data_IF_874628127959
#
_entry.id   IF_874628127959
#
_cell.length_a   1.000
_cell.length_b   1.000
_cell.length_c   1.000
_cell.angle_alpha   90.00
_cell.angle_beta   90.00
_cell.angle_gamma   90.00
#
_symmetry.space_group_name_H-M   'P 1'
#
loop_
_entity.id
_entity.type
_entity.pdbx_description
1 polymer ?
#
# COMPACT_ATOMS: atom_id res chain seq x y z
N UNK A 1 11.15 -60.10 -9.91
CA UNK A 1 11.58 -58.77 -10.76
C UNK A 1 10.28 -57.89 -11.56
N UNK A 2 9.33 -57.99 -11.85
CA UNK A 2 7.87 -57.23 -11.54
C UNK A 2 7.68 -55.95 -9.98
N UNK A 3 7.66 -57.08 -9.09
CA UNK A 3 7.31 -56.23 -7.99
C UNK A 3 8.01 -55.43 -7.68
N UNK A 4 9.50 -55.41 -7.69
CA UNK A 4 10.70 -54.61 -7.71
C UNK A 4 10.67 -53.18 -8.38
N UNK A 5 9.85 -53.18 -9.99
CA UNK A 5 9.86 -52.43 -10.74
C UNK A 5 8.51 -51.45 -10.73
N UNK A 6 7.57 -52.30 -10.09
CA UNK A 6 6.32 -51.49 -9.49
C UNK A 6 6.43 -50.69 -8.17
N UNK A 7 7.34 -51.07 -7.02
CA UNK A 7 8.22 -50.44 -5.45
C UNK A 7 8.62 -49.26 -6.57
N UNK A 8 9.65 -49.14 -7.28
CA UNK A 8 10.45 -48.09 -8.09
C UNK A 8 9.78 -47.15 -8.50
N UNK A 9 8.66 -47.84 -9.15
CA UNK A 9 7.57 -46.28 -10.07
C UNK A 9 6.42 -45.84 -9.09
N UNK A 10 5.77 -46.40 -8.39
CA UNK A 10 5.19 -45.88 -6.81
C UNK A 10 6.17 -44.76 -6.41
N UNK A 11 7.29 -45.37 -6.13
CA UNK A 11 7.90 -44.35 -5.17
C UNK A 11 8.52 -42.96 -5.51
N UNK A 12 8.86 -43.20 -7.03
CA UNK A 12 9.30 -42.03 -8.29
C UNK A 12 7.93 -40.92 -8.45
N UNK A 13 6.56 -41.69 -8.21
CA UNK A 13 5.86 -40.77 -8.29
C UNK A 13 5.43 -39.90 -7.21
N UNK A 14 5.65 -40.54 -5.81
CA UNK A 14 5.54 -39.94 -4.89
C UNK A 14 6.46 -38.87 -4.55
N UNK A 15 7.78 -38.89 -5.04
CA UNK A 15 8.70 -37.72 -4.96
C UNK A 15 8.13 -36.30 -5.98
N UNK A 16 7.41 -36.43 -6.97
CA UNK A 16 7.02 -35.80 -7.95
C UNK A 16 5.72 -35.08 -7.20
N UNK A 17 5.11 -35.43 -6.63
CA UNK A 17 3.61 -34.72 -6.65
C UNK A 17 4.29 -33.73 -4.57
N UNK A 18 5.06 -34.20 -3.72
CA UNK A 18 5.62 -33.83 -3.46
C UNK A 18 6.11 -32.64 -3.39
N UNK A 19 6.83 -31.92 -4.64
CA UNK A 19 7.53 -31.20 -5.13
C UNK A 19 6.43 -29.78 -5.48
N UNK A 20 5.34 -30.82 -6.18
CA UNK A 20 4.21 -29.79 -6.07
C UNK A 20 3.31 -29.08 -5.85
N UNK A 21 3.31 -28.82 -4.35
CA UNK A 21 2.97 -28.50 -3.03
C UNK A 21 3.42 -27.37 -2.54
N UNK A 22 4.57 -27.02 -2.72
CA UNK A 22 5.41 -25.79 -2.06
C UNK A 22 4.95 -24.39 -3.23
N UNK A 23 4.22 -24.10 -3.85
CA UNK A 23 3.31 -22.68 -4.05
C UNK A 23 2.46 -22.61 -3.23
N UNK A 24 2.58 -22.26 -1.77
CA UNK A 24 2.26 -21.40 -1.09
C UNK A 24 1.98 -19.82 -1.34
N UNK A 25 1.04 -19.49 -2.16
CA UNK A 25 1.30 -18.26 -2.59
C UNK A 25 1.01 -17.38 -1.40
N UNK A 26 1.68 -16.72 -0.66
CA UNK A 26 1.19 -15.64 0.58
C UNK A 26 0.80 -14.66 -0.48
N UNK A 27 -0.67 -14.67 -0.48
CA UNK A 27 -1.39 -13.40 -1.03
C UNK A 27 -0.95 -12.63 0.45
N UNK A 28 -0.63 -11.27 -0.03
CA UNK A 28 0.10 -10.00 0.64
C UNK A 28 -1.32 -9.79 0.85
N UNK A 29 -2.38 -10.06 1.53
CA UNK A 29 -3.86 -9.47 2.30
C UNK A 29 -3.37 -8.18 2.84
N UNK A 30 -3.89 -6.94 2.85
CA UNK A 30 -3.87 -6.13 3.40
C UNK A 30 -5.20 -6.37 4.34
N UNK A 31 -4.59 -6.16 6.04
CA UNK A 31 -5.40 -6.47 7.26
C UNK A 31 -6.52 -5.32 7.18
N UNK A 32 -7.63 -6.12 6.86
CA UNK A 32 -9.14 -4.97 6.62
C UNK A 32 -9.06 -3.81 7.67
N UNK A 33 -8.59 -3.87 9.02
CA UNK A 33 -8.86 -3.00 9.89
C UNK A 33 -8.12 -1.85 9.10
N UNK A 34 -6.79 -1.93 9.19
CA UNK A 34 -5.92 -1.12 8.43
C UNK A 34 -6.33 -0.36 7.26
N UNK A 35 -7.32 -1.23 6.37
CA UNK A 35 -8.29 -0.42 4.69
C UNK A 35 -8.95 0.53 5.86
N UNK A 36 -9.59 -0.11 6.65
CA UNK A 36 -11.30 0.63 7.08
C UNK A 36 -10.38 2.03 8.11
N UNK A 37 -9.69 1.60 8.70
CA UNK A 37 -8.87 3.10 9.18
C UNK A 37 -8.41 3.79 8.41
N UNK A 38 -7.70 3.49 7.22
CA UNK A 38 -7.03 4.55 5.85
C UNK A 38 -8.39 5.10 5.38
N UNK A 39 -9.76 4.40 5.58
CA UNK A 39 -10.73 4.99 4.76
C UNK A 39 -11.40 6.21 5.69
N UNK A 40 -11.38 5.72 6.74
CA UNK A 40 -12.07 6.79 7.79
C UNK A 40 -11.26 7.99 7.89
N UNK A 41 -9.92 8.04 7.96
CA UNK A 41 -8.90 9.03 7.61
C UNK A 41 -9.33 9.90 6.37
N UNK A 42 -9.35 9.63 5.50
CA UNK A 42 -9.44 9.77 4.37
C UNK A 42 -10.66 10.50 3.95
N UNK A 43 -12.07 10.09 4.21
CA UNK A 43 -13.11 10.31 4.15
C UNK A 43 -13.27 11.87 5.07
N UNK A 44 -12.65 11.67 6.19
CA UNK A 44 -12.28 12.91 7.20
C UNK A 44 -11.46 14.07 6.35
N UNK A 45 -10.58 13.45 5.89
CA UNK A 45 -10.06 14.50 5.00
C UNK A 45 -10.44 15.06 3.43
N UNK A 46 -11.47 14.32 2.94
CA UNK A 46 -12.11 15.06 2.01
C UNK A 46 -13.72 15.53 2.52
N UNK A 47 -14.07 15.62 3.63
CA UNK A 47 -14.61 16.78 4.78
C UNK A 47 -14.34 17.99 4.32
N UNK A 48 -13.21 18.13 4.38
CA UNK A 48 -12.60 19.53 4.57
C UNK A 48 -12.31 19.89 3.05
N UNK A 49 -12.76 21.22 2.86
CA UNK A 49 -12.49 21.53 1.17
C UNK A 49 -11.09 22.23 1.18
N UNK A 50 -10.68 22.39 1.96
CA UNK A 50 -8.78 23.08 2.54
C UNK A 50 -7.84 21.72 1.26
N UNK A 51 -8.47 20.83 2.13
CA UNK A 51 -7.73 19.06 1.50
C UNK A 51 -8.42 18.34 1.22
N UNK A 52 -9.86 18.68 0.31
CA UNK A 52 -10.51 17.66 -1.09
C UNK A 52 -9.59 17.28 -2.05
N UNK A 53 -9.81 16.14 -2.95
CA UNK A 53 -9.19 15.70 -3.61
C UNK A 53 -10.31 15.01 -4.70
N UNK A 54 -10.66 15.26 -5.74
CA UNK A 54 -11.85 14.73 -6.59
C UNK A 54 -10.99 13.53 -6.75
N UNK A 55 -11.83 12.34 -6.92
CA UNK A 55 -11.63 10.91 -6.89
C UNK A 55 -10.69 10.36 -7.97
N UNK A 56 -11.42 11.17 -8.79
CA UNK A 56 -10.19 10.74 -10.28
C UNK A 56 -9.73 10.78 -10.12
N UNK A 57 -9.03 11.70 -9.24
CA UNK A 57 -7.34 11.99 -9.47
C UNK A 57 -6.43 10.83 -8.76
N UNK A 58 -7.27 10.15 -7.59
CA UNK A 58 -6.65 9.17 -6.89
C UNK A 58 -6.33 7.68 -7.65
N UNK A 59 -7.45 7.70 -8.78
CA UNK A 59 -7.03 6.99 -10.03
C UNK A 59 -6.18 6.86 -10.97
N UNK A 60 -5.59 8.26 -11.29
CA UNK A 60 -4.69 8.78 -12.47
C UNK A 60 -3.93 8.20 -11.53
N UNK A 61 -3.52 8.72 -10.16
CA UNK A 61 -2.12 8.54 -8.98
C UNK A 61 -2.05 7.24 -8.91
N UNK A 62 -3.01 6.03 -8.91
CA UNK A 62 -2.89 4.57 -9.02
C UNK A 62 -2.33 4.10 -10.25
N UNK A 63 -3.08 4.34 -11.04
CA UNK A 63 -2.15 4.25 -12.64
C UNK A 63 -1.27 4.78 -12.84
N UNK A 64 -0.03 5.44 -12.02
CA UNK A 64 1.12 6.02 -11.76
C UNK A 64 0.98 7.60 -12.87
N UNK A 65 0.18 7.96 -13.33
CA UNK A 65 0.17 9.03 -14.21
C UNK A 65 -0.11 10.44 -13.19
N UNK A 66 1.04 10.98 -14.27
CA UNK A 66 0.98 12.79 -13.87
C UNK A 66 -0.48 13.42 -13.39
N UNK A 67 -0.50 13.91 -12.20
CA UNK A 67 -1.09 14.67 -11.66
C UNK A 67 -0.73 15.99 -11.41
N UNK A 68 -1.87 16.85 -11.45
CA UNK A 68 -1.39 18.40 -11.09
C UNK A 68 -2.74 18.58 -10.36
N UNK A 69 -2.74 19.12 -8.80
CA UNK A 69 -4.10 18.93 -8.17
C UNK A 69 -3.07 20.02 -7.15
N UNK A 70 -3.75 21.17 -6.80
CA UNK A 70 -3.85 22.27 -5.81
C UNK A 70 -3.80 21.67 -4.47
N UNK A 71 -4.84 20.86 -4.20
CA UNK A 71 -5.09 20.23 -2.96
C UNK A 71 -4.49 19.03 -2.36
N UNK A 72 -3.49 18.31 -3.51
CA UNK A 72 -3.21 16.73 -3.20
C UNK A 72 -2.00 16.93 -1.98
N UNK A 73 -1.27 18.11 -2.03
CA UNK A 73 -0.31 17.74 -1.11
C UNK A 73 -1.07 18.21 0.62
N UNK A 74 -1.72 19.22 0.40
CA UNK A 74 -2.43 19.34 1.87
C UNK A 74 -3.37 18.27 2.47
N UNK A 75 -3.86 17.11 1.44
CA UNK A 75 -4.40 15.94 2.11
C UNK A 75 -3.72 15.07 2.27
N UNK A 76 -2.52 15.19 1.89
CA UNK A 76 -1.48 13.91 1.72
C UNK A 76 -1.08 14.68 2.99
N UNK A 77 -1.00 15.88 3.78
CA UNK A 77 -0.54 15.64 5.16
C UNK A 77 -1.42 15.60 5.98
N UNK A 78 -2.86 15.74 5.60
CA UNK A 78 -3.80 15.27 6.51
C UNK A 78 -4.33 13.94 6.66
N UNK A 79 -3.76 13.20 5.23
CA UNK A 79 -3.71 11.82 6.08
C UNK A 79 -2.70 11.17 7.00
N UNK A 80 -1.35 11.79 6.42
CA UNK A 80 -0.34 11.56 6.91
C UNK A 80 -0.25 11.88 8.75
N UNK A 81 -0.98 12.83 9.06
CA UNK A 81 -1.32 13.10 10.44
C UNK A 81 -2.23 11.83 10.95
N UNK A 82 -3.19 11.82 10.19
CA UNK A 82 -4.51 10.91 11.10
C UNK A 82 -3.82 9.70 11.20
N UNK A 83 -2.53 9.61 10.25
CA UNK A 83 -2.11 7.82 10.56
C UNK A 83 -1.21 7.81 11.40
N UNK A 84 -0.67 9.16 12.01
CA UNK A 84 0.38 9.80 12.96
C UNK A 84 2.06 9.44 11.97
N UNK A 85 2.26 8.91 11.03
CA UNK A 85 3.57 8.80 10.58
C UNK A 85 4.14 10.49 10.19
N UNK A 86 3.34 11.47 10.38
CA UNK A 86 3.72 13.32 10.23
C UNK A 86 2.66 13.43 11.38
N UNK A 87 3.67 14.82 12.21
CA UNK A 87 3.11 15.67 13.38
C UNK A 87 2.61 16.54 11.97
N UNK A 88 1.83 17.79 12.81
CA UNK A 88 0.95 18.77 11.65
C UNK A 88 2.40 19.51 11.80
N UNK A 89 3.34 20.06 12.84
CA UNK A 89 4.15 20.77 12.13
C UNK A 89 5.55 20.49 10.98
N UNK A 90 5.07 19.24 10.20
CA UNK A 90 5.62 18.60 9.41
C UNK A 90 6.94 17.51 9.81
N UNK A 91 6.98 17.05 11.39
CA UNK A 91 8.35 15.95 11.63
C UNK A 91 7.45 14.70 11.55
N UNK A 92 8.77 13.58 10.59
CA UNK A 92 8.21 12.38 10.55
C UNK A 92 8.19 11.28 11.77
N UNK A 93 7.19 10.81 12.08
CA UNK A 93 7.17 9.97 12.99
C UNK A 93 8.00 8.35 12.72
N UNK A 94 8.98 8.35 12.77
CA UNK A 94 9.90 7.16 12.07
C UNK A 94 9.29 5.81 13.07
N UNK A 95 8.96 5.92 14.01
CA UNK A 95 8.63 4.37 14.21
C UNK A 95 7.05 3.89 14.29
N UNK A 96 5.97 4.67 13.76
CA UNK A 96 4.83 4.72 13.26
C UNK A 96 5.00 4.46 11.26
N UNK A 97 5.88 4.78 10.67
CA UNK A 97 5.96 5.15 9.40
C UNK A 97 7.25 3.65 9.26
N UNK A 98 7.80 3.20 10.47
CA UNK A 98 8.38 1.65 9.93
C UNK A 98 7.45 0.58 10.73
N UNK A 99 6.42 0.86 11.27
CA UNK A 99 5.33 0.02 11.49
C UNK A 99 4.66 0.04 10.45
N UNK A 100 3.98 1.13 9.63
CA UNK A 100 3.21 1.07 8.86
C UNK A 100 3.76 0.30 7.76
N UNK A 101 5.13 0.67 7.10
CA UNK A 101 5.81 -0.45 6.14
C UNK A 101 6.14 -1.85 5.95
N UNK A 102 6.19 -2.31 7.53
CA UNK A 102 6.41 -3.57 8.18
C UNK A 102 5.14 -4.33 7.93
N UNK A 103 3.91 -3.61 7.98
CA UNK A 103 2.42 -4.56 7.34
C UNK A 103 1.96 -4.21 5.78
N UNK A 104 2.96 -3.27 5.14
CA UNK A 104 2.74 -3.48 3.94
C UNK A 104 3.33 -4.05 3.17
N UNK A 105 2.28 -4.86 1.91
CA UNK A 105 2.73 -5.72 0.87
C UNK A 105 3.84 -5.36 0.30
N UNK A 106 5.05 -6.49 0.08
CA UNK A 106 5.95 -5.84 -0.63
C UNK A 106 7.29 -5.04 -0.18
N UNK A 107 7.13 -4.43 0.97
CA UNK A 107 8.08 -3.46 1.90
C UNK A 107 8.97 -4.52 2.94
N UNK A 108 8.58 -5.57 3.10
CA UNK A 108 8.79 -6.13 4.89
C UNK A 108 10.75 -6.01 4.89
N UNK A 109 11.01 -6.96 3.68
CA UNK A 109 12.63 -6.83 3.88
C UNK A 109 13.97 -5.13 3.42
N UNK A 110 12.30 -4.45 2.87
CA UNK A 110 13.13 -3.12 2.19
C UNK A 110 12.71 -2.26 3.96
N UNK A 111 12.35 -2.24 4.71
CA UNK A 111 11.86 -1.33 5.64
C UNK A 111 13.23 -0.22 6.45
N UNK A 112 14.10 -1.16 6.69
CA UNK A 112 15.03 -0.10 6.80
C UNK A 112 15.69 0.90 5.87
N UNK A 113 16.01 0.19 4.60
CA UNK A 113 16.26 0.90 3.56
C UNK A 113 15.41 2.45 3.31
N UNK A 114 14.01 2.12 3.31
CA UNK A 114 13.13 2.89 2.46
C UNK A 114 13.17 4.01 4.15
N UNK A 115 13.39 3.73 5.35
CA UNK A 115 13.24 4.64 6.68
C UNK A 115 14.54 5.17 6.69
N UNK A 116 15.96 4.60 6.00
CA UNK A 116 17.40 5.47 5.63
C UNK A 116 16.94 6.59 4.36
N UNK A 117 16.06 6.75 3.29
CA UNK A 117 15.61 7.33 2.32
C UNK A 117 14.77 7.95 2.31
N UNK A 118 13.66 8.11 2.98
CA UNK A 118 12.71 8.88 3.27
C UNK A 118 12.13 9.28 5.13
N UNK A 119 12.64 8.96 5.67
CA UNK A 119 12.27 9.23 6.84
C UNK A 119 12.96 10.43 7.30
N UNK A 120 13.42 11.21 6.78
CA UNK A 120 13.97 12.75 6.83
C UNK A 120 13.00 13.52 6.65
N UNK A 121 12.94 14.22 7.17
CA UNK A 121 12.57 15.32 6.79
C UNK A 121 12.92 16.46 5.77
N UNK A 122 12.62 16.39 4.43
CA UNK A 122 13.22 17.43 3.61
C UNK A 122 12.60 19.32 3.47
N UNK A 123 11.75 19.26 3.80
CA UNK A 123 11.21 20.91 4.31
C UNK A 123 10.65 21.54 5.75
N UNK A 124 11.19 22.53 6.43
CA UNK A 124 10.06 23.22 7.05
C UNK A 124 8.99 23.57 7.15
N UNK A 125 8.82 23.49 5.66
CA UNK A 125 7.24 23.15 5.64
C UNK A 125 6.44 22.13 5.77
N UNK A 126 5.28 21.96 6.44
CA UNK A 126 4.25 20.50 6.63
C UNK A 126 3.70 20.25 5.67
N UNK A 127 3.44 21.17 4.93
CA UNK A 127 3.05 20.03 3.39
C UNK A 127 3.70 19.71 2.67
N UNK A 128 4.90 20.57 2.13
CA UNK A 128 5.83 20.08 1.36
C UNK A 128 6.76 18.75 1.94
N UNK A 129 6.79 18.70 3.21
CA UNK A 129 7.31 17.44 3.65
C UNK A 129 6.81 16.52 3.65
N UNK A 130 4.83 16.45 3.44
CA UNK A 130 4.42 15.53 3.35
C UNK A 130 4.62 14.85 2.25
N UNK A 131 4.60 15.67 1.20
CA UNK A 131 4.62 15.80 -0.22
C UNK A 131 5.75 14.58 -0.57
N UNK A 132 7.07 15.62 0.25
CA UNK A 132 8.30 14.75 -0.26
C UNK A 132 8.36 13.52 0.40
N UNK A 133 7.83 13.30 1.65
CA UNK A 133 7.78 12.27 2.29
C UNK A 133 7.06 10.45 1.31
N UNK A 134 5.36 11.11 0.98
CA UNK A 134 5.13 10.69 -0.15
C UNK A 134 5.56 9.99 -1.37
N UNK A 135 6.11 11.20 -1.83
CA UNK A 135 7.02 11.05 -3.23
C UNK A 135 7.60 9.83 -2.62
N UNK A 136 8.77 10.05 -1.73
CA UNK A 136 9.49 8.73 -1.92
C UNK A 136 9.49 7.75 -1.63
N UNK A 137 8.29 7.54 -0.91
CA UNK A 137 7.89 6.15 -0.44
C UNK A 137 7.26 5.50 -1.68
N UNK A 138 6.61 6.17 -2.82
CA UNK A 138 5.84 5.94 -4.01
C UNK A 138 7.31 4.93 -4.94
N UNK A 139 8.72 5.58 -4.87
CA UNK A 139 9.36 4.85 -5.23
C UNK A 139 9.96 3.26 -4.86
N UNK A 140 9.29 3.09 -3.86
CA UNK A 140 9.31 1.65 -2.98
C UNK A 140 8.15 0.68 -3.23
N UNK A 141 6.42 0.98 -4.16
CA UNK A 141 5.56 0.57 -3.80
C UNK A 141 5.92 -0.62 -5.27
N UNK A 142 5.44 -1.91 -4.80
CA UNK A 142 5.44 -2.81 -5.59
C UNK A 142 5.19 -2.93 -6.97
N UNK A 143 5.73 -3.08 -8.16
CA UNK A 143 5.21 -2.64 -9.24
C UNK A 143 3.72 -3.16 -9.47
N UNK A 144 2.53 -2.92 -9.85
CA UNK A 144 1.30 -3.55 -10.08
C UNK A 144 1.51 -4.46 -11.35
N UNK A 145 0.42 -5.67 -10.84
CA UNK A 145 0.51 -6.56 -12.17
C UNK A 145 -0.12 -5.96 -13.26
N UNK A 146 0.61 -6.20 -14.48
CA UNK A 146 0.00 -5.59 -15.72
C UNK A 146 -1.68 -6.33 -15.68
N UNK A 147 -2.68 -5.70 -15.93
CA UNK A 147 -4.03 -6.11 -16.15
C UNK A 147 -4.93 -5.77 -14.60
N UNK A 148 -4.45 -5.86 -13.67
CA UNK A 148 -5.60 -5.47 -11.96
C UNK A 148 -5.59 -4.34 -12.66
N UNK A 149 -6.86 -4.15 -13.19
CA UNK A 149 -8.51 -3.24 -13.86
C UNK A 149 -9.24 -3.64 -12.33
N UNK A 150 -8.99 -2.78 -11.28
CA UNK A 150 -10.10 -3.04 -9.84
C UNK A 150 -11.32 -2.03 -10.54
N UNK A 151 -12.10 -2.26 -11.21
CA UNK A 151 -13.57 -1.82 -11.68
C UNK A 151 -13.76 -1.63 -10.28
N UNK A 152 -13.98 -0.70 -9.75
CA UNK A 152 -14.73 0.16 -8.47
C UNK A 152 -16.24 0.75 -9.43
N UNK A 153 -16.71 -0.79 -8.79
CA UNK A 153 -18.17 -0.10 -9.17
C UNK A 153 -18.12 0.91 -8.11
N UNK A 154 -19.18 1.97 -8.90
CA UNK A 154 -19.47 3.49 -8.01
C UNK A 154 -20.68 2.45 -7.19
N UNK A 155 -20.65 2.72 -5.88
CA UNK A 155 -21.95 2.45 -4.87
C UNK A 155 -22.43 4.37 -4.83
N UNK A 156 -23.19 4.26 -5.57
CA UNK A 156 -24.23 5.20 -5.37
C UNK A 156 -25.01 5.00 -4.30
N UNK A 157 -24.63 5.91 -3.06
CA UNK A 157 -25.17 5.58 -1.94
C UNK A 157 -26.72 6.97 -2.12
N UNK A 158 -27.55 6.47 -2.42
CA UNK A 158 -28.96 7.17 -2.53
C UNK A 158 -29.48 7.19 -1.48
N UNK A 159 -29.36 8.77 -0.70
CA UNK A 159 -30.11 8.86 0.44
C UNK A 159 -31.34 9.00 -0.16
N UNK A 160 -31.94 7.88 0.41
CA UNK A 160 -33.19 7.90 0.75
C UNK A 160 -33.95 8.38 2.21
N UNK A 161 -35.01 9.38 2.25
CA UNK A 161 -35.67 9.86 3.56
C UNK A 161 -35.27 10.66 4.65
#
# INVERSE_FOLDING_TARGET
RGLVQILKRLTMHFSVFVLFFVFAVASAQINPEQRESFKKIHDKCQSDPATHVDDAVFDKIRRGEKVTEPNLAKHTLCMNVGSGIQNENGDINIEKLRTLLANGPGNKEKVDEIIGKCGTRSSTNAVEAAEALSNCLRQYRPDRPEGDHHDHHDHDHHHHH
#
